data_IF_165632074613
#
_entry.id   IF_165632074613
#
_cell.length_a   1.000
_cell.length_b   1.000
_cell.length_c   1.000
_cell.angle_alpha   90.00
_cell.angle_beta   90.00
_cell.angle_gamma   90.00
#
_symmetry.space_group_name_H-M   'P 1'
#
loop_
_entity.id
_entity.type
_entity.pdbx_description
1 polymer ?
#
# COMPACT_ATOMS: atom_id res chain seq x y z
N UNK A 1 18.43 7.34 -23.16
CA UNK A 1 18.59 6.17 -23.62
C UNK A 1 19.76 5.53 -23.54
N UNK A 2 21.16 5.50 -23.75
CA UNK A 2 21.77 4.68 -23.88
C UNK A 2 21.86 3.91 -22.22
N UNK A 3 21.94 4.13 -21.24
CA UNK A 3 21.52 3.11 -20.21
C UNK A 3 20.71 1.97 -20.45
N UNK A 4 19.60 2.54 -21.20
CA UNK A 4 18.89 1.62 -21.32
C UNK A 4 18.55 0.48 -22.00
N UNK A 5 19.46 0.86 -23.47
CA UNK A 5 19.51 -0.08 -24.58
C UNK A 5 20.41 -0.94 -23.77
N UNK A 6 21.97 -0.46 -23.25
CA UNK A 6 22.30 -1.46 -22.40
C UNK A 6 21.96 -2.26 -21.69
N UNK A 7 21.35 -2.12 -20.57
CA UNK A 7 20.64 -2.60 -19.82
C UNK A 7 19.52 -4.11 -20.24
N UNK A 8 19.42 -3.63 -21.37
CA UNK A 8 18.53 -4.68 -22.26
C UNK A 8 19.52 -5.53 -23.36
N UNK A 9 20.68 -5.47 -23.43
CA UNK A 9 21.28 -6.15 -24.47
C UNK A 9 22.03 -7.29 -23.27
N UNK A 10 22.50 -6.90 -22.09
CA UNK A 10 22.85 -7.84 -21.03
C UNK A 10 21.30 -8.67 -20.43
N UNK A 11 20.39 -8.01 -20.41
CA UNK A 11 19.27 -9.30 -19.88
C UNK A 11 18.82 -10.18 -20.92
N UNK A 12 18.50 -9.84 -22.02
CA UNK A 12 18.90 -10.32 -23.63
C UNK A 12 19.55 -11.38 -23.27
N UNK A 13 21.03 -11.06 -23.53
CA UNK A 13 21.72 -12.20 -23.55
C UNK A 13 22.09 -12.80 -22.25
N UNK A 14 21.54 -12.40 -21.51
CA UNK A 14 21.46 -13.53 -20.10
C UNK A 14 20.66 -14.22 -20.48
N UNK A 15 19.30 -13.99 -20.61
CA UNK A 15 18.04 -15.26 -21.02
C UNK A 15 18.56 -15.85 -21.98
N UNK A 16 19.36 -15.26 -23.25
CA UNK A 16 19.64 -16.39 -24.35
C UNK A 16 20.55 -17.36 -23.86
N UNK A 17 21.66 -16.90 -22.89
CA UNK A 17 22.47 -18.23 -22.29
C UNK A 17 22.05 -18.90 -21.60
N UNK A 18 20.72 -18.67 -20.85
CA UNK A 18 20.18 -20.00 -19.94
C UNK A 18 18.56 -20.17 -20.57
N UNK A 19 19.08 -20.32 -21.92
CA UNK A 19 17.92 -20.94 -22.34
C UNK A 19 16.32 -20.25 -21.99
N UNK A 20 16.03 -19.19 -22.03
CA UNK A 20 14.58 -18.36 -21.71
C UNK A 20 14.53 -17.64 -22.74
N UNK A 21 13.06 -17.58 -23.85
CA UNK A 21 12.36 -17.45 -24.23
C UNK A 21 11.20 -16.65 -23.79
N UNK A 22 11.11 -15.35 -24.43
CA UNK A 22 9.83 -14.54 -24.11
C UNK A 22 8.68 -14.41 -25.07
N UNK A 23 7.73 -14.20 -25.14
CA UNK A 23 6.69 -13.78 -26.12
C UNK A 23 6.71 -12.29 -26.35
N UNK A 24 6.91 -12.01 -26.90
CA UNK A 24 7.36 -10.48 -27.72
C UNK A 24 6.25 -9.57 -27.61
N UNK A 25 5.07 -10.21 -27.83
CA UNK A 25 3.53 -9.65 -28.04
C UNK A 25 3.34 -8.84 -26.05
N UNK A 26 4.16 -9.63 -24.86
CA UNK A 26 3.67 -9.41 -23.91
C UNK A 26 4.93 -8.62 -23.12
N UNK A 27 5.72 -8.00 -24.20
CA UNK A 27 6.94 -7.17 -23.98
C UNK A 27 6.94 -5.63 -24.31
N UNK A 28 6.89 -4.72 -22.98
CA UNK A 28 6.28 -3.18 -23.36
C UNK A 28 8.20 -2.62 -23.46
N UNK A 29 8.79 -2.06 -24.57
CA UNK A 29 10.13 -1.06 -24.36
C UNK A 29 9.86 0.44 -24.61
N UNK A 30 11.41 1.11 -24.15
CA UNK A 30 11.51 2.15 -23.80
C UNK A 30 9.80 3.31 -23.56
N UNK A 31 8.80 2.67 -23.10
CA UNK A 31 7.82 3.19 -22.28
C UNK A 31 7.75 4.25 -21.51
N UNK A 32 7.28 5.53 -21.45
CA UNK A 32 7.20 6.72 -20.38
C UNK A 32 6.66 5.98 -18.53
N UNK A 33 5.46 5.16 -19.13
CA UNK A 33 5.24 4.50 -18.24
C UNK A 33 4.61 2.82 -18.16
N UNK A 34 4.72 2.22 -17.70
CA UNK A 34 4.40 1.02 -17.26
C UNK A 34 3.71 -0.01 -16.32
N UNK A 35 2.83 -0.91 -16.62
CA UNK A 35 2.18 -1.68 -15.53
C UNK A 35 3.03 -2.87 -15.46
N UNK A 36 3.28 -2.52 -13.98
CA UNK A 36 3.79 -4.15 -13.40
C UNK A 36 3.11 -4.37 -11.86
N UNK A 37 2.86 -5.42 -12.10
CA UNK A 37 2.51 -5.90 -10.57
C UNK A 37 1.13 -5.39 -10.05
N UNK A 38 0.20 -5.15 -10.87
CA UNK A 38 -0.70 -4.10 -10.54
C UNK A 38 -0.22 -2.83 -10.43
N UNK A 39 0.37 -2.67 -10.54
CA UNK A 39 1.17 -0.47 -10.37
C UNK A 39 1.34 -0.26 -11.29
N UNK A 40 1.28 0.86 -11.63
CA UNK A 40 1.53 1.80 -12.67
C UNK A 40 3.01 2.69 -12.41
N UNK A 41 3.83 2.14 -13.09
CA UNK A 41 5.38 2.76 -12.67
C UNK A 41 5.56 3.65 -13.48
N UNK A 42 5.95 4.73 -13.08
CA UNK A 42 6.44 6.26 -14.20
C UNK A 42 7.77 6.73 -13.83
N UNK A 43 8.47 7.43 -14.36
CA UNK A 43 10.03 8.21 -14.02
C UNK A 43 10.19 8.53 -12.22
N UNK A 44 8.89 9.22 -12.16
CA UNK A 44 8.95 9.69 -10.36
C UNK A 44 7.83 8.89 -9.43
N UNK A 45 7.24 8.68 -10.73
CA UNK A 45 5.99 7.83 -9.14
C UNK A 45 5.42 6.72 -9.45
N UNK A 46 4.50 6.05 -8.36
CA UNK A 46 4.48 4.93 -8.24
C UNK A 46 2.39 4.99 -7.92
N UNK A 47 1.90 4.54 -8.97
CA UNK A 47 0.48 4.18 -8.59
C UNK A 47 -0.30 3.24 -8.49
N UNK A 48 -1.53 2.74 -8.20
CA UNK A 48 -2.10 1.78 -8.20
C UNK A 48 -2.74 1.79 -9.80
N UNK A 49 -2.74 0.19 -10.23
CA UNK A 49 -3.21 0.19 -11.69
C UNK A 49 -4.58 0.73 -11.53
N UNK A 50 -5.26 1.30 -12.75
CA UNK A 50 -6.43 1.52 -12.63
C UNK A 50 -7.68 0.60 -13.01
N UNK A 51 -7.11 -0.85 -13.46
CA UNK A 51 -7.54 -2.01 -14.01
C UNK A 51 -7.73 -2.72 -12.36
N UNK A 52 -6.71 -2.79 -11.45
CA UNK A 52 -6.86 -3.36 -9.57
C UNK A 52 -7.95 -2.55 -9.45
N UNK A 53 -7.57 -0.99 -9.44
CA UNK A 53 -8.98 -0.18 -8.32
C UNK A 53 -10.30 -0.33 -9.23
N UNK A 54 -10.73 -0.61 -10.32
CA UNK A 54 -11.88 -0.60 -11.12
C UNK A 54 -12.13 -2.04 -10.12
N UNK A 55 -11.69 -3.01 -10.59
CA UNK A 55 -11.93 -4.60 -9.95
C UNK A 55 -12.79 -4.51 -9.00
N UNK A 56 -11.39 -3.65 -7.63
CA UNK A 56 -11.89 -3.42 -6.13
C UNK A 56 -13.62 -2.45 -6.06
N UNK A 57 -13.37 -1.97 -6.89
CA UNK A 57 -14.55 -0.85 -6.84
C UNK A 57 -15.80 -1.38 -7.27
N UNK A 58 -15.41 -2.47 -8.34
CA UNK A 58 -17.16 -3.08 -8.57
C UNK A 58 -17.45 -4.62 -8.01
N UNK A 59 -16.48 -4.57 -6.53
CA UNK A 59 -17.08 -5.56 -5.49
C UNK A 59 -18.12 -5.07 -4.42
N UNK A 60 -19.22 -6.19 -4.54
CA UNK A 60 -20.16 -5.76 -3.81
C UNK A 60 -19.61 -6.35 -2.25
N UNK A 61 -20.79 -5.52 -1.35
CA UNK A 61 -20.92 -6.16 0.07
C UNK A 61 -20.11 -7.00 0.45
N UNK A 62 -19.77 -7.74 1.46
CA UNK A 62 -19.14 -9.50 1.71
C UNK A 62 -20.17 -9.60 2.23
N UNK A 63 -21.40 -10.91 2.09
CA UNK A 63 -22.53 -11.49 2.91
C UNK A 63 -21.72 -12.71 3.72
N UNK A 64 -20.31 -13.04 4.04
CA UNK A 64 -19.62 -13.94 4.71
C UNK A 64 -18.45 -13.71 4.88
N UNK A 65 -17.75 -14.04 6.33
CA UNK A 65 -16.69 -13.96 6.65
C UNK A 65 -15.52 -14.62 5.46
N UNK A 66 -15.83 -15.32 4.53
CA UNK A 66 -14.40 -16.06 3.48
C UNK A 66 -14.62 -14.27 2.34
N UNK A 67 -16.07 -14.04 1.57
CA UNK A 67 -16.02 -12.98 0.87
C UNK A 67 -15.25 -11.64 1.95
N UNK A 68 -15.15 -11.65 3.26
CA UNK A 68 -14.48 -10.37 3.43
C UNK A 68 -13.10 -10.07 3.64
N UNK A 69 -12.83 -11.90 3.84
CA UNK A 69 -11.20 -11.87 4.05
C UNK A 69 -10.77 -11.86 1.92
N UNK A 70 -11.53 -12.10 1.64
CA UNK A 70 -11.18 -11.84 0.30
C UNK A 70 -11.13 -10.14 -0.38
N UNK A 71 -11.91 -9.60 0.00
CA UNK A 71 -11.96 -8.04 -0.18
C UNK A 71 -10.58 -7.17 0.81
N UNK A 72 -10.89 -8.05 1.88
CA UNK A 72 -9.72 -7.55 2.66
C UNK A 72 -8.48 -7.41 2.36
N UNK A 73 -8.07 -8.77 1.65
CA UNK A 73 -6.71 -9.15 0.80
C UNK A 73 -6.39 -8.29 -0.20
N UNK A 74 -7.15 -8.45 -0.92
CA UNK A 74 -7.49 -7.28 -2.05
C UNK A 74 -6.97 -6.04 -1.93
N UNK A 75 -7.99 -5.37 -0.75
CA UNK A 75 -7.49 -4.15 -0.66
C UNK A 75 -6.17 -3.41 0.67
N UNK A 76 -5.75 -4.52 1.03
CA UNK A 76 -4.67 -4.95 1.67
C UNK A 76 -3.30 -4.11 0.88
N UNK A 77 -3.51 -4.47 -0.23
CA UNK A 77 -2.45 -3.73 -1.40
C UNK A 77 -2.34 -2.86 -1.78
N UNK A 78 -3.19 -2.00 -1.54
CA UNK A 78 -3.50 -0.44 -1.71
C UNK A 78 -2.84 0.28 -0.33
N UNK A 79 -3.07 -0.41 0.63
CA UNK A 79 -2.22 0.22 1.86
C UNK A 79 -1.65 1.20 1.94
N UNK A 80 -0.78 0.75 1.52
CA UNK A 80 0.57 1.58 1.23
C UNK A 80 0.27 2.88 0.67
N UNK A 81 -0.73 3.44 -0.15
CA UNK A 81 -0.72 4.35 -0.73
C UNK A 81 -2.03 5.07 0.39
N UNK A 82 -2.82 4.60 0.90
CA UNK A 82 -3.81 5.10 1.85
C UNK A 82 -3.14 5.27 3.31
N UNK A 83 -3.52 6.70 3.81
CA UNK A 83 -3.26 7.12 5.39
C UNK A 83 -4.18 6.34 6.39
N UNK A 84 -3.93 6.13 7.39
CA UNK A 84 -5.44 5.13 8.13
C UNK A 84 -5.74 3.80 7.69
N UNK A 85 -5.36 3.47 7.09
CA UNK A 85 -6.09 2.67 6.26
C UNK A 85 -6.49 1.11 7.01
N UNK A 86 -5.61 0.77 8.02
CA UNK A 86 -6.01 -0.22 8.82
C UNK A 86 -7.04 0.13 9.95
N UNK A 87 -7.26 1.39 10.40
CA UNK A 87 -8.20 2.22 11.21
C UNK A 87 -9.10 2.24 10.48
N UNK A 88 -9.40 2.25 9.32
CA UNK A 88 -10.66 2.30 8.23
C UNK A 88 -11.05 0.59 8.78
N UNK A 89 -10.60 0.03 8.56
CA UNK A 89 -10.47 -1.61 8.38
C UNK A 89 -10.74 -2.32 10.09
N UNK A 90 -10.79 -1.30 10.83
CA UNK A 90 -11.23 -2.13 12.27
C UNK A 90 -12.55 -2.57 12.47
N UNK A 91 -13.58 -2.08 11.86
CA UNK A 91 -14.66 -2.45 12.18
C UNK A 91 -14.84 -4.01 10.86
N UNK A 92 -14.24 -4.05 10.26
CA UNK A 92 -14.24 -5.15 9.40
C UNK A 92 -13.51 -6.22 9.87
N UNK A 93 -12.37 -6.22 10.41
CA UNK A 93 -10.88 -7.16 10.99
C UNK A 93 -12.17 -7.34 12.06
N UNK A 94 -13.11 -6.99 12.89
CA UNK A 94 -13.64 -7.49 14.29
C UNK A 94 -14.61 -8.44 13.83
N UNK A 95 -15.04 -8.67 12.42
CA UNK A 95 -16.31 -9.60 11.86
C UNK A 95 -15.17 -10.96 12.16
N UNK A 96 -13.62 -11.01 11.56
CA UNK A 96 -13.48 -12.25 11.49
C UNK A 96 -12.37 -12.60 12.69
N UNK A 97 -13.29 -12.16 13.85
CA UNK A 97 -12.18 -12.64 15.29
C UNK A 97 -12.71 -14.04 15.36
N UNK A 98 -12.27 -14.56 16.13
CA UNK A 98 -12.56 -15.59 16.60
C UNK A 98 -14.18 -15.63 17.07
N UNK A 99 -15.18 -16.49 17.03
CA UNK A 99 -16.12 -17.10 17.67
C UNK A 99 -16.78 -15.28 17.20
N UNK A 100 -16.53 -14.39 16.29
CA UNK A 100 -17.44 -13.40 15.89
C UNK A 100 -19.01 -13.78 15.01
N UNK A 101 -19.97 -12.94 15.19
CA UNK A 101 -20.68 -13.38 14.48
C UNK A 101 -20.62 -12.72 13.57
N UNK A 102 -21.40 -12.87 11.98
CA UNK A 102 -21.35 -12.21 11.04
C UNK A 102 -22.19 -11.04 10.87
N UNK A 103 -22.28 -10.23 11.88
CA UNK A 103 -23.63 -9.18 11.45
C UNK A 103 -22.78 -8.08 10.48
N UNK A 104 -23.45 -7.60 9.43
CA UNK A 104 -23.52 -6.43 8.92
C UNK A 104 -24.18 -4.89 9.07
N UNK A 105 -23.64 -4.44 9.80
CA UNK A 105 -24.46 -3.45 10.53
C UNK A 105 -23.31 -2.03 9.31
N UNK A 106 -24.31 -0.48 10.22
CA UNK A 106 -23.68 0.43 9.17
C UNK A 106 -22.21 0.39 9.64
N UNK A 107 -21.75 0.66 9.99
CA UNK A 107 -20.33 0.66 10.54
C UNK A 107 -19.45 0.22 9.79
N UNK A 108 -19.57 -1.12 9.23
CA UNK A 108 -19.19 -2.06 8.62
C UNK A 108 -19.29 -1.45 7.12
N UNK A 109 -20.64 -1.32 6.33
CA UNK A 109 -21.06 -1.09 5.15
C UNK A 109 -20.09 0.48 4.79
N UNK A 110 -19.76 1.65 6.41
CA UNK A 110 -19.15 3.35 5.83
C UNK A 110 -17.80 2.62 5.88
N UNK A 111 -17.20 1.76 6.39
CA UNK A 111 -15.61 1.55 6.70
C UNK A 111 -15.48 0.70 5.18
N UNK A 112 -16.62 -0.19 4.49
CA UNK A 112 -16.40 -0.60 3.30
C UNK A 112 -16.28 0.30 1.84
N UNK A 113 -17.48 1.14 2.12
CA UNK A 113 -17.29 2.39 1.35
C UNK A 113 -16.21 3.31 1.36
N UNK A 114 -15.97 4.26 2.65
CA UNK A 114 -14.27 4.67 2.91
C UNK A 114 -13.54 3.73 2.30
N UNK A 115 -13.35 2.75 2.50
CA UNK A 115 -11.88 1.60 1.85
C UNK A 115 -11.76 1.97 0.38
N UNK A 116 -13.39 1.31 0.09
CA UNK A 116 -13.44 1.70 -1.85
C UNK A 116 -13.52 3.12 -2.34
N UNK A 117 -13.89 4.34 -1.79
CA UNK A 117 -13.74 5.72 -2.06
C UNK A 117 -11.78 6.19 -1.64
N UNK A 118 -11.35 5.35 -0.45
CA UNK A 118 -9.70 6.28 -0.34
C UNK A 118 -9.00 5.56 -1.84
N UNK A 119 -9.62 4.18 -2.33
CA UNK A 119 -8.94 3.82 -3.43
C UNK A 119 -9.00 4.21 -4.72
N UNK A 120 -10.06 4.91 -4.64
CA UNK A 120 -10.20 5.74 -5.82
C UNK A 120 -9.56 7.24 -5.91
N UNK A 121 -9.26 7.86 -4.68
CA UNK A 121 -8.75 9.03 -4.40
C UNK A 121 -7.75 8.64 -4.30
N UNK A 122 -6.66 7.60 -4.42
CA UNK A 122 -5.53 7.44 -4.15
C UNK A 122 -4.38 8.22 -4.81
N UNK A 123 -3.64 8.39 -3.80
CA UNK A 123 -2.18 9.30 -3.97
C UNK A 123 -1.16 8.95 -4.62
N UNK A 124 -0.26 9.70 -5.38
CA UNK A 124 0.38 9.45 -5.83
C UNK A 124 1.72 8.69 -4.95
N UNK A 125 2.33 8.11 -4.65
CA UNK A 125 3.74 7.53 -4.06
C UNK A 125 4.94 7.74 -4.96
N UNK A 126 5.86 8.79 -4.49
CA UNK A 126 7.27 8.99 -5.19
C UNK A 126 7.91 7.89 -4.79
N UNK A 127 8.91 7.55 -5.93
CA UNK A 127 10.13 6.90 -6.31
C UNK A 127 10.97 7.04 -5.19
N UNK A 128 11.48 5.95 -4.24
CA UNK A 128 12.67 6.01 -3.23
C UNK A 128 13.70 6.24 -4.26
N UNK A 129 14.11 7.46 -3.75
CA UNK A 129 15.60 7.88 -3.69
C UNK A 129 16.62 8.12 -3.08
N UNK A 130 17.99 7.38 -3.02
CA UNK A 130 18.98 6.93 -1.62
C UNK A 130 19.50 8.01 -1.63
N UNK A 131 19.75 9.02 -2.59
CA UNK A 131 20.27 10.21 -2.54
C UNK A 131 19.44 11.29 -2.06
N UNK A 132 18.29 11.09 -2.04
CA UNK A 132 17.41 12.17 -1.31
C UNK A 132 17.08 12.27 0.46
N UNK A 133 17.35 13.52 0.76
CA UNK A 133 16.66 13.31 2.24
C UNK A 133 15.15 12.23 2.68
N UNK A 134 15.45 11.39 3.65
CA UNK A 134 14.01 10.84 4.42
C UNK A 134 13.95 11.62 5.51
N UNK A 135 12.24 11.52 5.61
CA UNK A 135 11.36 11.97 6.68
C UNK A 135 10.87 10.67 7.11
N UNK A 136 10.70 10.71 8.31
CA UNK A 136 9.43 9.42 8.99
C UNK A 136 8.73 10.44 9.69
N UNK A 137 7.32 10.30 9.53
CA UNK A 137 6.29 10.97 10.14
C UNK A 137 5.54 9.53 10.82
N UNK A 138 5.32 9.98 12.18
CA UNK A 138 4.57 9.05 12.83
C UNK A 138 3.44 9.70 13.75
N UNK A 139 2.30 8.79 13.85
CA UNK A 139 0.83 9.32 14.18
C UNK A 139 0.30 7.75 15.23
N UNK A 140 -0.28 8.35 16.42
CA UNK A 140 -0.83 7.36 17.32
C UNK A 140 -2.24 7.77 17.65
N UNK A 141 -3.01 6.72 17.66
CA UNK A 141 -4.25 6.82 17.97
C UNK A 141 -4.90 5.72 19.09
N UNK A 142 -5.89 5.55 20.03
CA UNK A 142 -6.05 4.94 20.84
C UNK A 142 -6.07 3.59 20.25
N UNK A 143 -6.86 3.04 18.99
CA UNK A 143 -7.04 2.02 17.98
C UNK A 143 -5.82 1.57 17.44
N UNK A 144 -4.53 2.47 17.30
CA UNK A 144 -3.96 2.02 16.06
C UNK A 144 -2.23 3.18 15.96
N UNK A 145 -1.22 2.43 15.33
CA UNK A 145 -0.24 3.51 15.16
C UNK A 145 0.15 3.55 13.54
N UNK A 146 0.17 4.56 13.13
CA UNK A 146 0.70 5.07 11.59
C UNK A 146 1.89 5.44 11.50
N UNK A 147 3.00 5.15 10.52
CA UNK A 147 3.83 5.70 9.64
C UNK A 147 3.99 5.45 8.84
N UNK A 148 4.69 6.90 7.85
CA UNK A 148 4.44 7.27 6.83
C UNK A 148 6.36 7.74 6.34
N UNK A 149 6.99 6.92 5.26
CA UNK A 149 8.19 7.31 5.14
C UNK A 149 8.01 8.68 4.20
N UNK A 150 8.77 9.51 3.85
CA UNK A 150 8.63 10.70 3.03
C UNK A 150 9.89 11.14 2.31
N UNK A 151 9.85 11.21 1.37
CA UNK A 151 10.91 12.68 0.82
C UNK A 151 10.85 13.92 0.90
N UNK A 152 11.60 14.45 1.39
CA UNK A 152 11.82 16.17 1.56
C UNK A 152 12.44 16.70 0.35
N UNK A 153 11.50 17.27 -0.56
CA UNK A 153 12.10 17.62 -2.15
C UNK A 153 12.61 18.90 -2.13
N UNK A 154 13.65 19.63 -2.85
CA UNK A 154 14.24 20.49 -3.29
C UNK A 154 13.28 21.90 -2.91
N UNK A 155 11.68 21.73 -3.40
CA UNK A 155 11.02 22.83 -3.11
C UNK A 155 10.66 22.50 -1.67
N UNK A 156 10.88 22.22 -0.83
CA UNK A 156 10.54 22.00 0.62
C UNK A 156 9.61 21.19 1.24
N UNK A 157 8.77 20.53 -0.20
CA UNK A 157 7.71 19.80 -0.36
C UNK A 157 7.79 18.16 0.07
N UNK A 158 7.17 17.85 0.81
CA UNK A 158 7.17 16.62 1.73
C UNK A 158 6.41 15.92 0.34
N UNK A 159 6.76 14.26 -0.01
CA UNK A 159 6.32 13.28 -0.93
C UNK A 159 6.04 11.88 0.01
N UNK A 160 5.45 11.43 -0.48
CA UNK A 160 5.14 9.69 0.53
C UNK A 160 6.04 9.09 -0.27
N UNK A 161 6.76 8.17 0.04
CA UNK A 161 7.67 6.96 -0.02
C UNK A 161 6.04 5.60 -0.10
N UNK A 162 5.89 5.57 1.08
CA UNK A 162 4.78 4.63 1.29
C UNK A 162 4.78 4.93 3.10
N UNK A 163 3.21 4.59 3.17
CA UNK A 163 2.56 4.53 4.29
C UNK A 163 2.62 2.87 5.04
N UNK A 164 2.57 3.12 6.18
CA UNK A 164 2.40 2.32 6.65
C UNK A 164 1.43 2.08 7.92
N UNK A 165 0.99 1.23 9.00
CA UNK A 165 -0.27 1.24 9.92
C UNK A 165 -0.43 -0.35 10.51
N UNK A 166 -0.33 0.18 11.70
CA UNK A 166 -0.73 -1.18 12.68
C UNK A 166 -1.70 -1.09 13.96
N UNK A 167 -2.78 -1.78 13.78
CA UNK A 167 -3.63 -1.89 14.90
C UNK A 167 -3.07 -2.07 16.38
N UNK A 168 -3.21 -1.45 17.29
CA UNK A 168 -3.08 -1.89 19.08
C UNK A 168 -3.26 -3.55 19.29
N UNK A 169 -2.78 -4.08 19.67
CA UNK A 169 -2.95 -5.37 20.79
C UNK A 169 -3.86 -4.94 22.09
N UNK A 170 -4.51 -5.78 22.79
CA UNK A 170 -5.37 -5.43 24.05
C UNK A 170 -4.24 -5.11 25.23
N UNK A 171 -2.71 -5.16 25.38
CA UNK A 171 -2.28 -5.00 26.17
C UNK A 171 -1.36 -3.48 26.21
N UNK A 172 -1.29 -3.00 24.33
CA UNK A 172 -0.79 -1.75 24.00
C UNK A 172 -1.79 -0.73 24.09
N UNK A 173 -3.14 -1.36 23.83
CA UNK A 173 -4.45 -0.55 24.16
C UNK A 173 -4.25 0.67 25.39
N UNK A 174 -4.03 -0.07 26.67
CA UNK A 174 -3.95 0.15 27.71
C UNK A 174 -2.64 1.41 28.34
N UNK A 175 -1.62 1.33 26.92
CA UNK A 175 -0.34 2.28 26.55
C UNK A 175 -0.92 3.91 27.14
N UNK A 176 -0.38 4.98 27.99
CA UNK A 176 -0.46 6.25 27.44
C UNK A 176 -0.05 7.13 26.33
N UNK A 177 -1.01 7.70 25.86
CA UNK A 177 -0.51 8.10 24.45
C UNK A 177 0.84 8.69 24.39
N UNK A 178 1.32 8.83 25.26
CA UNK A 178 3.60 9.61 25.03
C UNK A 178 3.93 7.54 24.46
N UNK A 179 3.43 6.95 25.47
CA UNK A 179 3.72 5.32 25.22
C UNK A 179 2.95 4.78 23.80
N UNK A 180 2.19 5.31 23.42
CA UNK A 180 1.86 4.98 22.19
C UNK A 180 2.74 5.84 20.53
N UNK A 181 2.89 7.23 21.03
CA UNK A 181 3.81 7.45 19.89
C UNK A 181 4.83 7.62 20.20
N UNK A 182 5.66 6.55 21.36
CA UNK A 182 6.63 5.79 21.18
C UNK A 182 6.80 4.71 20.22
N UNK A 183 5.60 3.60 20.80
CA UNK A 183 5.43 3.04 20.12
C UNK A 183 5.39 3.12 18.77
N UNK A 184 4.91 4.42 18.15
CA UNK A 184 4.68 4.48 16.91
C UNK A 184 5.77 4.99 15.85
N UNK A 185 6.65 5.31 16.40
CA UNK A 185 8.26 5.82 16.32
C UNK A 185 8.88 4.07 15.78
N UNK A 186 8.94 3.24 17.32
CA UNK A 186 9.64 1.84 16.58
C UNK A 186 8.71 1.28 15.66
N UNK A 187 7.49 1.27 15.83
CA UNK A 187 6.95 0.51 14.63
C UNK A 187 7.25 1.38 12.83
N UNK A 188 7.60 2.33 12.57
CA UNK A 188 7.95 3.47 11.64
C UNK A 188 9.58 3.14 11.65
N UNK A 189 10.27 2.90 12.34
CA UNK A 189 11.68 2.43 12.20
C UNK A 189 11.89 1.65 11.59
N UNK A 190 11.11 0.06 12.14
CA UNK A 190 11.15 -1.38 12.04
C UNK A 190 10.56 -1.51 10.51
N UNK A 191 9.98 -0.69 10.33
CA UNK A 191 8.68 -1.24 8.58
C UNK A 191 9.45 -1.12 8.30
N UNK A 192 9.89 0.27 7.81
CA UNK A 192 11.14 0.78 6.66
C UNK A 192 12.91 0.85 6.90
N UNK A 193 12.91 -0.11 7.93
CA UNK A 193 14.37 -1.03 7.77
C UNK A 193 14.93 -2.25 6.63
#
# INVERSE_FOLDING_TARGET
MMYHLKTLELILAKLQKNGLSWKIQKCEFFKAEITYLDQVLCKATVSPSPANLGAICKLREPRNPSELKCFLGKATFCCKFNKNFLTICEPLNRLLKKDAEFIWRKDQAQAFNIIKRSLVETTQLTKFDPDSPLILSTDASPLGVGAVLLHKMPDGSERPIAHASKTLNKHQWKYSQLEREGLAAIFGLTKFH
#
